data_IF_908190390018
#
_entry.id   IF_908190390018
#
_cell.length_a   1.000
_cell.length_b   1.000
_cell.length_c   1.000
_cell.angle_alpha   90.00
_cell.angle_beta   90.00
_cell.angle_gamma   90.00
#
_symmetry.space_group_name_H-M   'P 1'
#
loop_
_entity.id
_entity.type
_entity.pdbx_description
1 polymer ?
#
# COMPACT_ATOMS: atom_id res chain seq x y z
N UNK A 1 10.78 -7.86 -6.94
CA UNK A 1 10.25 -7.55 -5.57
C UNK A 1 8.96 -6.69 -5.67
N UNK A 2 9.36 -5.63 -5.97
CA UNK A 2 8.03 -4.81 -5.98
C UNK A 2 6.84 -5.47 -6.99
N UNK A 3 6.93 -6.12 -8.33
CA UNK A 3 6.44 -6.88 -9.59
C UNK A 3 5.29 -8.27 -8.60
N UNK A 4 6.33 -8.69 -7.73
CA UNK A 4 5.96 -9.98 -7.59
C UNK A 4 4.75 -9.00 -5.96
N UNK A 5 4.82 -8.09 -5.28
CA UNK A 5 4.22 -7.15 -4.49
C UNK A 5 3.08 -7.32 -5.08
N UNK A 6 3.22 -6.62 -6.26
CA UNK A 6 1.88 -5.80 -6.90
C UNK A 6 1.27 -7.65 -7.56
N UNK A 7 1.73 -7.96 -8.51
CA UNK A 7 0.86 -9.31 -8.65
C UNK A 7 0.15 -10.15 -7.50
N UNK A 8 0.63 -10.52 -6.30
CA UNK A 8 0.09 -10.97 -4.92
C UNK A 8 -1.56 -10.22 -4.56
N UNK A 9 -0.96 -8.59 -4.52
CA UNK A 9 -2.26 -7.99 -4.23
C UNK A 9 -3.04 -7.60 -5.21
N UNK A 10 -2.84 -8.52 -6.66
CA UNK A 10 -3.65 -7.83 -7.49
C UNK A 10 -4.48 -9.30 -7.69
N UNK A 11 -3.80 -10.33 -7.35
CA UNK A 11 -4.63 -11.75 -6.71
C UNK A 11 -5.63 -11.78 -5.62
N UNK A 12 -4.97 -11.11 -4.23
CA UNK A 12 -5.65 -10.70 -3.35
C UNK A 12 -7.45 -10.09 -3.40
N UNK A 13 -7.07 -8.82 -4.54
CA UNK A 13 -8.02 -8.45 -4.80
C UNK A 13 -8.99 -8.66 -5.77
N UNK A 14 -8.42 -9.75 -6.57
CA UNK A 14 -9.77 -10.20 -7.50
C UNK A 14 -10.27 -11.40 -6.78
N UNK A 15 -9.67 -12.31 -6.33
CA UNK A 15 -10.04 -12.98 -5.70
C UNK A 15 -11.39 -12.62 -4.04
N UNK A 16 -11.53 -11.46 -3.80
CA UNK A 16 -12.06 -11.26 -2.91
C UNK A 16 -13.40 -10.51 -3.94
N UNK A 17 -13.04 -9.92 -5.60
CA UNK A 17 -14.19 -9.92 -5.71
C UNK A 17 -15.09 -10.93 -6.54
N UNK A 18 -14.59 -11.84 -6.49
CA UNK A 18 -14.98 -13.27 -6.92
C UNK A 18 -16.03 -13.61 -5.73
N UNK A 19 -15.48 -13.77 -4.62
CA UNK A 19 -16.10 -13.47 -3.41
C UNK A 19 -17.69 -13.24 -3.38
N UNK A 20 -17.50 -11.97 -4.13
CA UNK A 20 -19.13 -10.91 -4.16
C UNK A 20 -19.90 -11.81 -5.08
N UNK A 21 -19.41 -12.83 -5.90
CA UNK A 21 -20.55 -12.80 -7.17
C UNK A 21 -21.82 -14.11 -6.20
N UNK A 22 -22.57 -13.91 -6.71
CA UNK A 22 -23.88 -14.49 -5.75
C UNK A 22 -23.75 -16.20 -6.54
N UNK A 23 -23.33 -16.07 -7.20
CA UNK A 23 -23.35 -17.77 -7.90
C UNK A 23 -22.71 -18.28 -7.50
N UNK A 24 -21.80 -18.31 -6.27
CA UNK A 24 -20.80 -19.40 -6.13
C UNK A 24 -21.26 -20.42 -4.79
N UNK A 25 -20.74 -21.36 -5.20
CA UNK A 25 -21.28 -22.58 -4.23
C UNK A 25 -20.76 -22.51 -3.22
N UNK A 26 -21.00 -23.20 -1.96
CA UNK A 26 -20.11 -23.28 -0.63
C UNK A 26 -18.58 -23.60 -0.87
N UNK A 27 -18.11 -24.36 -1.78
CA UNK A 27 -17.14 -24.79 -2.23
C UNK A 27 -15.90 -24.43 -2.56
N UNK A 28 -16.88 -23.49 -3.92
CA UNK A 28 -16.05 -22.18 -4.12
C UNK A 28 -15.04 -21.70 -3.16
N UNK A 29 -16.39 -20.85 -2.74
CA UNK A 29 -16.12 -19.48 -1.42
C UNK A 29 -15.12 -20.28 -0.78
N UNK A 30 -15.43 -21.19 0.09
CA UNK A 30 -13.64 -22.13 0.18
C UNK A 30 -12.51 -22.21 -0.38
N UNK A 31 -12.71 -22.56 -1.32
CA UNK A 31 -11.78 -22.72 -2.03
C UNK A 31 -10.93 -21.40 -2.77
N UNK A 32 -11.82 -19.94 -3.19
CA UNK A 32 -11.37 -18.99 -3.07
C UNK A 32 -10.60 -18.38 -1.66
N UNK A 33 -11.23 -18.58 -0.89
CA UNK A 33 -10.53 -18.35 0.48
C UNK A 33 -9.46 -18.97 0.73
N UNK A 34 -9.15 -20.05 0.54
CA UNK A 34 -7.98 -20.99 0.58
C UNK A 34 -6.85 -20.71 -0.53
N UNK A 35 -7.09 -19.89 -1.45
CA UNK A 35 -6.39 -19.33 -2.70
C UNK A 35 -5.67 -18.25 -1.32
N UNK A 36 -6.57 -17.51 -1.20
CA UNK A 36 -6.21 -16.10 -0.88
C UNK A 36 -5.32 -16.24 0.88
N UNK A 37 -5.29 -17.32 1.73
CA UNK A 37 -4.68 -17.75 2.95
C UNK A 37 -3.28 -18.75 2.77
N UNK A 38 -3.06 -19.08 1.50
CA UNK A 38 -2.39 -19.86 1.06
C UNK A 38 -1.24 -18.35 0.22
N UNK A 39 -1.49 -17.77 -0.36
CA UNK A 39 -0.52 -16.30 -0.63
C UNK A 39 -0.53 -15.34 0.06
N UNK A 40 -1.00 -15.14 1.02
CA UNK A 40 -0.62 -14.49 2.70
C UNK A 40 0.73 -14.30 3.20
N UNK A 41 1.41 -15.60 3.07
CA UNK A 41 3.03 -15.76 3.85
C UNK A 41 3.73 -15.43 2.97
N UNK A 42 3.36 -15.58 1.83
CA UNK A 42 4.54 -14.76 0.53
C UNK A 42 4.52 -13.45 0.32
N UNK A 43 3.32 -13.22 -0.07
CA UNK A 43 3.22 -11.33 0.36
C UNK A 43 3.77 -10.90 1.68
N UNK A 44 3.14 -11.10 2.93
CA UNK A 44 4.11 -10.89 4.27
C UNK A 44 5.83 -10.75 3.83
N UNK A 45 6.52 -11.77 3.47
CA UNK A 45 7.64 -11.86 3.31
C UNK A 45 8.24 -11.01 2.36
N UNK A 46 7.86 -10.84 1.44
CA UNK A 46 8.08 -9.88 0.51
C UNK A 46 8.26 -8.08 0.59
N UNK A 47 7.18 -8.09 1.82
CA UNK A 47 6.29 -6.60 2.14
C UNK A 47 7.51 -6.28 3.54
N UNK A 48 7.87 -7.58 4.29
CA UNK A 48 8.98 -7.43 5.17
C UNK A 48 10.57 -7.05 4.99
N UNK A 49 10.77 -7.33 4.05
CA UNK A 49 11.84 -7.64 3.51
C UNK A 49 11.87 -6.18 2.87
N UNK A 50 10.99 -5.66 2.10
CA UNK A 50 10.94 -4.22 1.43
C UNK A 50 10.65 -3.22 2.49
N UNK A 51 9.87 -3.26 3.87
CA UNK A 51 10.19 -2.75 5.19
C UNK A 51 11.83 -2.58 5.53
N UNK A 52 12.35 -3.36 5.67
CA UNK A 52 13.65 -3.91 6.36
C UNK A 52 14.66 -2.56 5.24
N UNK A 53 14.68 -3.09 3.94
CA UNK A 53 15.29 -2.14 3.11
C UNK A 53 15.06 -0.26 2.99
N UNK A 54 13.72 -0.28 3.17
CA UNK A 54 13.24 1.11 3.16
C UNK A 54 13.75 1.52 4.75
N UNK A 55 13.59 0.68 5.80
CA UNK A 55 14.17 1.28 7.01
C UNK A 55 15.62 1.85 7.40
N UNK A 56 16.52 0.91 6.31
CA UNK A 56 17.65 1.37 6.08
C UNK A 56 18.79 2.29 4.87
N UNK A 57 17.13 2.73 3.99
CA UNK A 57 17.55 4.00 3.24
C UNK A 57 17.53 5.36 4.10
N UNK A 58 18.52 6.23 3.87
CA UNK A 58 18.47 7.28 3.86
C UNK A 58 17.51 8.12 3.32
N UNK A 59 16.60 8.86 4.60
CA UNK A 59 15.53 9.79 3.95
C UNK A 59 16.51 10.78 3.28
N UNK A 60 16.04 10.97 2.08
CA UNK A 60 16.81 12.43 1.28
C UNK A 60 16.29 13.31 2.51
N UNK A 61 17.46 14.17 3.00
CA UNK A 61 16.97 15.50 3.46
C UNK A 61 16.59 16.58 2.33
N UNK A 62 14.98 16.95 2.59
CA UNK A 62 14.62 17.82 1.72
C UNK A 62 15.91 18.87 2.09
N UNK A 63 16.61 19.63 1.19
CA UNK A 63 17.14 20.61 1.75
C UNK A 63 15.34 21.69 1.85
N UNK A 64 15.62 22.05 3.06
CA UNK A 64 14.37 23.15 3.02
C UNK A 64 15.16 24.23 2.70
N UNK A 65 14.60 24.59 1.37
CA UNK A 65 14.85 25.91 0.78
C UNK A 65 13.67 26.99 0.77
N UNK A 66 14.09 27.81 1.89
CA UNK A 66 13.70 29.01 1.66
C UNK A 66 12.41 29.59 1.61
N UNK A 67 10.80 27.87 1.98
CA UNK A 67 9.57 28.42 2.25
C UNK A 67 9.30 29.00 2.95
N UNK A 68 10.05 29.29 3.81
CA UNK A 68 10.04 30.31 5.49
C UNK A 68 10.19 31.85 4.72
N UNK A 69 11.17 31.97 3.80
CA UNK A 69 11.66 33.32 3.39
C UNK A 69 10.63 34.40 2.58
N UNK A 70 9.99 33.35 2.12
CA UNK A 70 8.96 34.11 1.13
C UNK A 70 7.05 34.18 1.81
N UNK A 71 7.11 34.44 3.06
CA UNK A 71 5.59 34.75 3.86
C UNK A 71 5.54 36.19 4.41
N UNK A 72 4.93 36.55 3.07
CA UNK A 72 4.63 38.11 3.17
C UNK A 72 2.87 38.38 4.20
N UNK A 73 3.66 39.02 5.40
CA UNK A 73 2.23 39.02 6.66
C UNK A 73 1.88 40.46 6.03
N UNK A 74 0.69 40.34 4.94
CA UNK A 74 -0.07 41.13 5.12
C UNK A 74 -1.07 41.80 6.36
N UNK A 75 -0.33 42.60 7.32
CA UNK A 75 -0.55 43.54 8.34
C UNK A 75 -2.11 44.03 7.59
N UNK A 76 -3.56 43.95 7.99
CA UNK A 76 -4.77 45.17 7.66
C UNK A 76 -4.81 45.76 8.81
N UNK A 77 -4.13 47.39 8.28
CA UNK A 77 -4.17 47.92 9.36
C UNK A 77 -6.10 48.59 9.65
N UNK A 78 -6.49 48.37 10.80
CA UNK A 78 -7.75 48.75 10.59
C UNK A 78 -7.80 50.34 11.60
N UNK A 79 -9.35 50.57 10.95
CA UNK A 79 -9.72 52.75 11.14
C UNK A 79 -9.35 52.83 12.01
#
# INVERSE_FOLDING_TARGET
MTSEINALKALQRDAWRELASPSLTIFDRREIRSRVRQSEPELRTYLKMMSERLRFRPRPVEAVGDSLANIDFRLLAGS
#
